data_IF_920127312694
#
_entry.id   IF_920127312694
#
_cell.length_a   1.000
_cell.length_b   1.000
_cell.length_c   1.000
_cell.angle_alpha   90.00
_cell.angle_beta   90.00
_cell.angle_gamma   90.00
#
_symmetry.space_group_name_H-M   'P 1'
#
loop_
_entity.id
_entity.type
_entity.pdbx_description
1 polymer ?
#
# COMPACT_ATOMS: atom_id res chain seq x y z
N UNK A 1 6.64 -50.91 4.06
CA UNK A 1 6.85 -49.70 3.66
C UNK A 1 7.93 -49.39 2.80
N UNK A 2 7.39 -49.03 1.19
CA UNK A 2 7.83 -49.07 0.09
C UNK A 2 7.54 -47.82 -0.19
N UNK A 3 8.82 -47.61 -0.92
CA UNK A 3 8.99 -46.43 -1.85
C UNK A 3 8.17 -47.23 -3.03
N UNK A 4 8.05 -47.16 -4.75
CA UNK A 4 8.48 -45.93 -5.42
C UNK A 4 8.08 -44.54 -6.37
N UNK A 5 8.12 -43.51 -6.77
CA UNK A 5 8.77 -43.06 -7.57
C UNK A 5 7.64 -43.26 -8.48
N UNK A 6 6.56 -42.23 -8.91
CA UNK A 6 6.32 -42.46 -10.19
C UNK A 6 6.24 -41.26 -11.07
N UNK A 7 7.18 -41.60 -11.84
CA UNK A 7 6.65 -41.24 -13.56
C UNK A 7 5.47 -40.99 -14.31
N UNK A 8 5.03 -39.35 -14.51
CA UNK A 8 3.79 -39.96 -15.52
C UNK A 8 4.42 -39.89 -17.21
N UNK A 9 4.68 -41.21 -16.91
CA UNK A 9 4.61 -41.67 -18.80
C UNK A 9 4.08 -40.59 -19.98
N UNK A 10 4.78 -40.38 -20.78
CA UNK A 10 4.61 -40.08 -22.08
C UNK A 10 2.96 -40.76 -22.60
N UNK A 11 2.14 -39.71 -22.82
CA UNK A 11 0.90 -40.34 -23.10
C UNK A 11 0.87 -40.25 -25.00
N UNK A 12 1.71 -41.60 -25.20
CA UNK A 12 1.40 -42.00 -26.62
C UNK A 12 0.32 -41.85 -27.27
N UNK A 13 -0.70 -41.18 -28.37
CA UNK A 13 -1.90 -41.70 -28.88
C UNK A 13 -1.29 -42.35 -30.01
N UNK A 14 -2.48 -43.50 -30.06
CA UNK A 14 -2.30 -44.10 -31.18
C UNK A 14 -3.26 -43.91 -32.12
N UNK A 15 -3.16 -43.90 -34.01
CA UNK A 15 -3.95 -43.48 -34.54
C UNK A 15 -4.83 -45.04 -34.87
N UNK A 16 -6.15 -44.97 -35.51
CA UNK A 16 -7.17 -45.82 -35.65
C UNK A 16 -8.22 -44.81 -36.00
N UNK A 17 -8.19 -44.90 -37.83
CA UNK A 17 -8.71 -44.33 -38.89
C UNK A 17 -10.64 -45.27 -38.40
N UNK A 18 -11.93 -44.88 -38.71
CA UNK A 18 -12.65 -44.22 -39.80
C UNK A 18 -13.44 -43.15 -39.15
N UNK A 19 -13.73 -41.66 -39.75
CA UNK A 19 -14.81 -41.29 -39.62
C UNK A 19 -15.09 -39.89 -39.35
N UNK A 20 -15.40 -38.83 -40.09
CA UNK A 20 -16.02 -37.63 -40.08
C UNK A 20 -15.25 -35.88 -39.78
N UNK A 21 -15.18 -35.56 -40.63
CA UNK A 21 -14.64 -33.78 -40.87
C UNK A 21 -14.67 -32.74 -39.84
N UNK A 22 -13.57 -31.98 -39.53
CA UNK A 22 -13.49 -31.24 -39.27
C UNK A 22 -12.69 -30.50 -38.58
N UNK A 23 -12.25 -29.38 -39.49
CA UNK A 23 -10.79 -28.54 -39.88
C UNK A 23 -10.89 -27.53 -38.63
N UNK A 24 -9.68 -27.92 -37.92
CA UNK A 24 -9.45 -26.81 -36.86
C UNK A 24 -7.80 -27.19 -36.53
N UNK A 25 -6.92 -26.72 -37.37
CA UNK A 25 -5.78 -26.48 -37.29
C UNK A 25 -5.75 -25.96 -35.76
N UNK A 26 -5.05 -25.95 -35.10
CA UNK A 26 -4.65 -25.56 -33.69
C UNK A 26 -3.28 -25.62 -33.38
N UNK A 27 -2.07 -25.35 -33.99
CA UNK A 27 -0.86 -25.36 -33.29
C UNK A 27 -0.71 -24.97 -32.06
N UNK A 28 0.46 -26.09 -31.27
CA UNK A 28 1.16 -25.43 -30.17
C UNK A 28 0.70 -24.10 -29.69
N UNK A 29 -0.08 -24.08 -28.40
CA UNK A 29 0.21 -23.37 -27.40
C UNK A 29 0.07 -24.11 -26.30
N UNK A 30 1.50 -24.15 -25.49
CA UNK A 30 1.29 -24.15 -24.02
C UNK A 30 0.75 -23.02 -22.95
N UNK A 31 -0.26 -23.70 -22.70
CA UNK A 31 -1.27 -22.74 -21.72
C UNK A 31 0.16 -22.80 -20.69
N UNK A 32 1.06 -21.90 -21.01
CA UNK A 32 2.15 -21.21 -20.07
C UNK A 32 1.02 -20.29 -19.52
N UNK A 33 0.40 -20.58 -18.35
CA UNK A 33 -0.37 -18.83 -17.37
C UNK A 33 0.05 -18.03 -18.06
N UNK A 34 -0.12 -17.13 -18.94
CA UNK A 34 0.18 -16.04 -18.84
C UNK A 34 -0.12 -15.36 -17.82
N UNK A 35 0.94 -15.14 -16.57
CA UNK A 35 1.05 -14.04 -15.74
C UNK A 35 1.43 -12.99 -16.84
N UNK A 36 0.20 -12.79 -17.53
CA UNK A 36 0.22 -11.45 -17.98
C UNK A 36 0.35 -10.52 -16.70
N UNK A 37 2.01 -10.28 -17.05
CA UNK A 37 2.48 -8.85 -16.45
C UNK A 37 1.98 -7.79 -16.66
N UNK A 38 0.59 -7.92 -16.27
CA UNK A 38 -0.21 -6.02 -15.96
C UNK A 38 0.99 -5.84 -15.16
N UNK A 39 2.37 -5.53 -15.61
CA UNK A 39 2.63 -4.03 -14.96
C UNK A 39 1.88 -3.38 -13.90
N UNK A 40 1.81 -4.01 -12.69
CA UNK A 40 0.84 -3.43 -11.69
C UNK A 40 0.99 -1.98 -12.17
N UNK A 41 0.44 -1.10 -12.31
CA UNK A 41 0.87 0.04 -12.58
C UNK A 41 0.62 1.08 -11.02
N UNK A 42 1.74 1.24 -10.53
CA UNK A 42 1.67 2.13 -9.34
C UNK A 42 1.51 3.31 -9.57
N UNK A 43 0.83 3.88 -8.33
CA UNK A 43 0.40 5.39 -8.18
C UNK A 43 1.44 5.54 -6.85
N UNK A 44 1.63 6.32 -7.08
CA UNK A 44 2.35 7.60 -6.00
C UNK A 44 1.10 8.10 -4.54
N UNK A 45 0.99 7.88 -3.39
CA UNK A 45 -0.08 8.07 -2.50
C UNK A 45 -0.12 9.31 -2.32
N UNK A 46 0.66 10.12 -2.57
CA UNK A 46 0.49 11.62 -2.94
C UNK A 46 -0.33 12.29 -3.81
N UNK A 47 -0.08 11.52 -5.25
CA UNK A 47 -1.03 11.33 -6.34
C UNK A 47 -2.71 10.71 -6.45
N UNK A 48 -2.83 9.49 -5.25
CA UNK A 48 -4.08 9.45 -5.03
C UNK A 48 -4.81 10.06 -4.23
N UNK A 49 -3.92 10.96 -3.43
CA UNK A 49 -4.75 11.85 -2.40
C UNK A 49 -5.03 13.34 -3.00
N UNK A 50 -3.92 13.12 -4.21
CA UNK A 50 -4.47 15.01 -4.43
C UNK A 50 -5.77 14.58 -5.66
N UNK A 51 -5.91 13.82 -5.97
CA UNK A 51 -7.53 13.01 -6.82
C UNK A 51 -8.46 13.38 -5.75
N UNK A 52 -8.48 13.64 -4.23
CA UNK A 52 -9.62 13.39 -3.17
C UNK A 52 -10.15 14.82 -3.24
N UNK A 53 -11.62 14.57 -2.78
CA UNK A 53 -12.44 15.84 -2.96
C UNK A 53 -12.35 16.06 -1.69
N UNK A 54 -12.18 15.60 -0.50
CA UNK A 54 -12.20 16.11 1.18
C UNK A 54 -11.01 16.26 1.74
N UNK A 55 -10.23 15.62 1.35
CA UNK A 55 -8.42 15.76 1.78
C UNK A 55 -7.85 16.10 1.01
N UNK A 56 -6.60 16.67 1.73
CA UNK A 56 -5.47 17.20 0.74
C UNK A 56 -3.49 17.01 1.82
N UNK A 57 -2.85 16.65 0.92
CA UNK A 57 -1.71 16.00 1.87
C UNK A 57 -0.87 17.12 2.45
N UNK A 58 -0.42 17.14 3.77
CA UNK A 58 -0.04 17.79 4.29
C UNK A 58 1.13 18.21 3.70
N UNK A 59 2.34 19.26 3.71
CA UNK A 59 3.14 19.56 3.13
C UNK A 59 4.17 20.45 4.11
N UNK A 60 5.20 20.22 4.07
CA UNK A 60 6.29 20.52 4.83
C UNK A 60 6.59 22.01 4.01
N UNK A 61 6.92 22.36 3.14
CA UNK A 61 7.16 23.31 2.15
C UNK A 61 6.92 24.73 2.99
N UNK A 62 6.25 24.87 3.63
CA UNK A 62 6.14 26.41 4.09
C UNK A 62 5.32 26.27 5.96
N UNK A 63 4.85 24.95 6.20
CA UNK A 63 4.31 24.85 7.68
C UNK A 63 5.30 24.46 8.83
N UNK A 64 5.49 24.55 9.90
CA UNK A 64 5.72 23.82 11.26
C UNK A 64 5.57 23.28 12.02
N UNK A 65 5.85 22.51 12.38
CA UNK A 65 5.06 21.62 13.62
C UNK A 65 4.25 21.74 14.98
N UNK A 66 3.78 23.32 14.62
CA UNK A 66 3.29 24.02 15.37
C UNK A 66 1.97 24.59 14.69
N UNK A 67 1.98 24.64 13.43
CA UNK A 67 0.74 24.64 12.60
C UNK A 67 -0.05 23.80 13.12
N UNK A 68 -1.35 24.26 12.85
CA UNK A 68 -2.60 23.81 13.35
C UNK A 68 -3.31 22.25 12.92
N UNK A 69 -2.98 22.54 11.59
CA UNK A 69 -3.08 21.26 10.52
C UNK A 69 -1.69 20.11 11.20
N UNK A 70 -0.67 20.30 11.34
CA UNK A 70 -0.07 19.71 11.56
C UNK A 70 -0.36 18.62 13.27
N UNK A 71 -0.63 19.77 14.05
CA UNK A 71 -0.84 19.30 15.39
C UNK A 71 -2.19 18.50 15.08
N UNK A 72 -3.14 18.75 14.54
CA UNK A 72 -4.19 17.84 14.21
C UNK A 72 -3.65 16.62 13.81
N UNK A 73 -3.02 16.73 13.10
CA UNK A 73 -2.61 15.12 12.46
C UNK A 73 -1.94 14.26 13.12
N UNK A 74 -0.65 14.96 13.95
CA UNK A 74 -0.14 14.43 15.14
C UNK A 74 -0.97 13.90 16.44
N UNK A 75 -2.07 14.90 16.76
CA UNK A 75 -2.63 14.37 17.68
C UNK A 75 -3.89 13.00 17.16
N UNK A 76 -4.22 12.90 15.61
CA UNK A 76 -5.16 11.65 15.71
C UNK A 76 -3.46 10.71 15.70
N UNK A 77 -2.47 10.55 15.13
CA UNK A 77 -1.67 9.70 15.36
C UNK A 77 -1.29 9.05 16.81
N UNK A 78 -1.15 10.13 17.82
CA UNK A 78 -1.26 9.51 18.84
C UNK A 78 -1.64 9.49 19.39
N UNK A 79 -3.31 9.64 19.10
CA UNK A 79 -5.10 9.37 19.60
C UNK A 79 -4.74 7.39 19.22
N UNK A 80 -3.95 7.06 17.50
CA UNK A 80 -4.61 5.85 17.90
C UNK A 80 -3.34 4.76 17.97
N UNK A 81 -2.28 5.77 18.22
CA UNK A 81 -0.59 4.88 18.89
C UNK A 81 -0.29 4.90 19.96
N UNK A 82 -1.14 5.29 20.77
CA UNK A 82 -0.88 5.79 21.83
C UNK A 82 0.05 5.04 22.86
N UNK A 83 -0.88 3.93 23.07
CA UNK A 83 -0.20 2.70 23.35
C UNK A 83 1.17 1.69 23.07
N UNK A 84 1.42 2.05 21.96
CA UNK A 84 2.97 1.65 21.21
C UNK A 84 3.79 2.74 20.99
N UNK A 85 3.20 3.94 21.45
CA UNK A 85 4.29 4.88 21.03
C UNK A 85 5.30 5.19 22.59
N UNK A 86 4.60 4.84 23.76
CA UNK A 86 5.25 4.69 24.48
C UNK A 86 6.07 3.96 24.74
N UNK A 87 5.88 2.47 24.39
CA UNK A 87 6.88 1.70 24.70
C UNK A 87 7.74 1.51 23.05
N UNK A 88 7.65 2.31 21.98
CA UNK A 88 8.46 2.63 20.85
C UNK A 88 8.29 1.42 19.50
N UNK A 89 7.35 0.35 20.01
CA UNK A 89 6.49 -0.45 19.23
C UNK A 89 5.56 0.38 18.24
N UNK A 90 5.34 1.49 17.81
CA UNK A 90 4.46 2.07 17.05
C UNK A 90 5.12 1.86 15.54
N UNK A 91 3.79 2.02 14.50
CA UNK A 91 3.82 1.15 13.06
C UNK A 91 5.26 1.95 12.35
N UNK A 92 5.95 3.77 12.75
CA UNK A 92 6.84 4.56 12.05
C UNK A 92 7.71 4.66 12.83
N UNK A 93 8.01 4.08 14.06
CA UNK A 93 9.06 3.89 15.54
C UNK A 93 8.92 4.85 15.42
N UNK A 94 8.38 6.61 15.68
CA UNK A 94 8.46 7.68 16.06
C UNK A 94 8.90 8.02 17.30
N UNK A 95 10.04 8.00 17.91
CA UNK A 95 10.73 8.14 19.30
C UNK A 95 9.87 9.71 19.68
N UNK A 96 8.65 9.48 20.74
CA UNK A 96 8.40 10.21 21.47
C UNK A 96 8.76 10.96 22.75
N UNK A 97 9.70 11.84 22.22
CA UNK A 97 10.78 12.65 23.49
C UNK A 97 9.46 13.04 24.37
N UNK A 98 8.54 13.01 24.49
CA UNK A 98 7.10 13.97 25.00
C UNK A 98 6.29 12.82 25.58
N UNK A 99 6.36 11.69 25.70
CA UNK A 99 5.82 10.86 26.66
C UNK A 99 5.09 11.70 28.04
N UNK A 100 3.36 11.53 27.38
CA UNK A 100 2.94 12.28 28.57
C UNK A 100 2.41 13.58 28.47
N UNK A 101 2.63 14.15 27.49
CA UNK A 101 2.41 15.97 27.22
C UNK A 101 1.00 15.43 26.37
N UNK A 102 -0.39 16.91 26.60
CA UNK A 102 -1.19 16.64 26.50
C UNK A 102 -1.24 17.11 25.18
N UNK A 103 -2.27 15.93 24.55
CA UNK A 103 -2.60 16.08 23.09
C UNK A 103 -2.33 17.55 22.08
N UNK A 104 -3.02 18.31 22.53
CA UNK A 104 -3.35 19.91 21.97
C UNK A 104 -2.13 20.63 22.25
N UNK A 105 -1.24 20.57 23.21
CA UNK A 105 -0.31 21.14 23.15
C UNK A 105 1.10 20.90 22.58
N UNK A 106 1.13 20.09 21.89
CA UNK A 106 2.37 19.62 21.22
C UNK A 106 2.51 20.12 19.68
N UNK A 107 3.71 20.29 19.38
CA UNK A 107 4.00 20.62 17.92
C UNK A 107 4.32 18.87 17.32
N UNK A 108 3.67 18.82 16.36
CA UNK A 108 4.50 17.93 15.53
C UNK A 108 5.90 17.64 15.61
N UNK A 109 6.70 16.87 15.83
CA UNK A 109 7.88 16.05 15.79
C UNK A 109 8.44 16.46 13.96
N UNK A 110 9.81 16.59 13.94
CA UNK A 110 10.11 16.92 12.89
C UNK A 110 10.24 15.22 11.92
N UNK A 111 10.50 14.04 12.98
CA UNK A 111 10.21 13.11 12.17
C UNK A 111 9.02 12.54 11.75
N UNK A 112 7.79 12.64 12.56
CA UNK A 112 6.49 12.70 11.78
C UNK A 112 6.24 13.43 10.72
N UNK A 113 6.60 14.19 10.70
CA UNK A 113 6.77 15.31 9.56
C UNK A 113 7.41 14.67 8.51
N UNK A 114 8.61 14.23 8.53
CA UNK A 114 9.04 13.79 7.47
C UNK A 114 9.03 12.13 7.13
N UNK A 115 8.41 11.17 8.03
CA UNK A 115 7.82 10.39 7.65
C UNK A 115 6.39 10.55 6.48
N UNK A 116 5.64 11.57 7.15
CA UNK A 116 3.97 11.88 5.71
C UNK A 116 4.93 12.49 4.62
N UNK A 117 6.38 12.74 4.85
CA UNK A 117 6.94 13.41 3.57
C UNK A 117 7.45 12.28 2.87
N UNK A 118 8.33 11.15 3.25
CA UNK A 118 8.52 9.77 2.39
C UNK A 118 7.26 8.79 1.98
N UNK A 119 6.70 8.64 3.13
CA UNK A 119 5.33 7.29 2.28
C UNK A 119 4.21 7.96 1.91
N UNK A 120 3.57 9.64 1.64
CA UNK A 120 3.79 9.79 0.64
C UNK A 120 3.96 9.80 -1.11
N UNK A 121 5.46 9.52 -0.85
CA UNK A 121 6.25 9.45 -2.17
C UNK A 121 6.29 7.89 -2.29
N UNK A 122 5.73 7.29 -1.36
CA UNK A 122 6.08 5.93 -1.80
C UNK A 122 4.96 5.11 -3.17
N UNK A 123 4.56 4.28 -3.71
CA UNK A 123 3.96 3.56 -5.00
C UNK A 123 3.06 2.68 -4.30
N UNK A 124 2.15 2.65 -4.72
CA UNK A 124 1.29 2.05 -4.08
C UNK A 124 0.24 1.44 -5.20
N UNK A 125 -0.85 -0.03 -5.32
CA UNK A 125 -1.33 -0.09 -6.27
C UNK A 125 -2.50 0.41 -6.09
N UNK A 126 -3.22 0.84 -5.56
CA UNK A 126 -4.18 1.26 -4.45
C UNK A 126 -4.61 1.97 -3.89
N UNK A 127 -5.86 2.57 -3.60
CA UNK A 127 -6.26 3.01 -1.63
C UNK A 127 -6.40 2.03 -0.60
N UNK A 128 -6.18 0.97 -1.11
CA UNK A 128 -6.69 -0.35 -0.78
C UNK A 128 -4.91 -0.71 0.71
N UNK A 129 -3.84 -0.15 -0.07
CA UNK A 129 -2.99 -0.10 0.64
C UNK A 129 -2.49 0.76 2.24
N UNK A 130 -1.89 -0.38 2.85
CA UNK A 130 -1.77 0.30 4.09
C UNK A 130 -1.11 1.32 4.26
N UNK A 131 0.25 1.88 3.31
CA UNK A 131 0.54 3.30 3.50
C UNK A 131 -0.84 4.14 2.67
N UNK A 132 -1.25 3.69 2.31
CA UNK A 132 -2.02 4.97 1.39
C UNK A 132 -3.02 5.38 2.67
N UNK A 133 -3.44 4.38 3.33
CA UNK A 133 -4.71 4.43 4.68
C UNK A 133 -3.73 5.37 5.92
N UNK A 134 -2.79 5.01 5.96
CA UNK A 134 -1.58 5.81 7.35
C UNK A 134 -1.61 6.89 6.83
N UNK A 135 -1.07 7.61 5.52
CA UNK A 135 -1.06 8.64 5.13
C UNK A 135 -2.10 9.45 5.21
N UNK A 136 -3.36 8.74 4.70
CA UNK A 136 -4.55 9.39 4.33
C UNK A 136 -5.02 9.58 5.50
N UNK A 137 -5.09 9.07 6.98
CA UNK A 137 -5.83 9.35 8.05
C UNK A 137 -4.76 10.34 8.91
N UNK A 138 -2.99 10.50 8.59
CA UNK A 138 -2.60 10.88 9.53
C UNK A 138 -1.72 11.67 8.92
N UNK A 139 -1.54 11.88 7.71
CA UNK A 139 -0.55 12.97 7.08
C UNK A 139 -1.13 13.79 5.68
N UNK A 140 -2.70 13.93 6.15
CA UNK A 140 -4.02 14.93 5.56
C UNK A 140 -4.87 15.48 6.67
N UNK A 141 -5.30 16.80 5.84
CA UNK A 141 -5.90 18.03 6.12
C UNK A 141 -7.26 17.63 5.79
N UNK A 142 -8.69 18.09 6.49
CA UNK A 142 -9.62 18.34 5.58
C UNK A 142 -9.64 19.65 4.70
N UNK A 143 -10.10 19.49 3.21
CA UNK A 143 -10.02 20.56 2.28
C UNK A 143 -11.01 21.09 2.49
N UNK A 144 -10.64 22.20 2.79
CA UNK A 144 -11.80 23.74 3.44
C UNK A 144 -12.44 24.20 1.61
N UNK A 145 -13.81 23.28 1.91
CA UNK A 145 -14.58 23.64 0.63
C UNK A 145 -14.89 25.09 0.58
N UNK A 146 -14.02 26.21 -0.26
CA UNK A 146 -14.72 27.03 -0.20
C UNK A 146 -15.72 27.95 -0.85
#
# INVERSE_FOLDING_TARGET
MAAPWVNPLLCVVLTGTAGVVGYCGSKFVFSKSSERSTSKIKFSVASLIAKDVNKELLTKDKKQGSDADWKAAWGKYKAENNSTLVNGSDPWKISNGTAGKPQDQENAPSDFMNKCDIESKKEVLDTSDQTYKNVYNWCTKDKVKS
#
